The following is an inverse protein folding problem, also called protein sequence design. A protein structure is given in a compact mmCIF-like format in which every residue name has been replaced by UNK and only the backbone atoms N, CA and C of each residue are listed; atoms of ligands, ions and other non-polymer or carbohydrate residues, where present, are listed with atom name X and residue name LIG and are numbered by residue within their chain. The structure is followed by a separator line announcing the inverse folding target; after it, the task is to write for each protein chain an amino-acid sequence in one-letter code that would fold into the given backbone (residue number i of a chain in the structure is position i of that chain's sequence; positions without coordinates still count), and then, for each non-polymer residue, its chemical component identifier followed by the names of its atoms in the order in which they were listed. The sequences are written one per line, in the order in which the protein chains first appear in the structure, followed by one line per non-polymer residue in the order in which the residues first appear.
data_IF_563567220576
#
_entry.id   IF_563567220576
#
_cell.length_a   1.000
_cell.length_b   1.000
_cell.length_c   1.000
_cell.angle_alpha   90.00
_cell.angle_beta   90.00
_cell.angle_gamma   90.00
#
_symmetry.space_group_name_H-M   'P 1'
#
loop_
_entity.id
_entity.type
_entity.pdbx_description
1 polymer ?
#
# COMPACT_ATOMS: atom_id res chain seq x y z
N UNK A 1 9.88 19.36 -15.25
CA UNK A 1 8.26 20.05 -15.22
C UNK A 1 7.51 18.73 -14.74
N UNK A 2 7.47 18.92 -12.99
CA UNK A 2 6.92 17.92 -12.02
C UNK A 2 5.30 17.80 -12.46
N UNK A 3 4.76 16.78 -13.14
CA UNK A 3 3.30 16.73 -12.72
C UNK A 3 2.82 16.51 -11.55
N UNK A 4 2.21 17.84 -10.74
CA UNK A 4 1.86 17.89 -9.12
C UNK A 4 0.47 17.90 -9.39
N UNK A 5 0.30 16.50 -10.17
CA UNK A 5 -1.68 16.22 -9.73
C UNK A 5 -2.16 16.40 -8.61
N UNK A 6 -3.20 17.14 -8.48
CA UNK A 6 -3.55 17.29 -6.89
C UNK A 6 -4.12 15.85 -6.22
N UNK A 7 -3.26 15.14 -5.81
CA UNK A 7 -2.88 13.87 -5.15
C UNK A 7 -3.69 13.81 -3.79
N UNK A 8 -4.37 15.06 -2.83
CA UNK A 8 -4.73 15.17 -1.65
C UNK A 8 -5.98 14.70 -1.45
N UNK A 9 -6.78 13.82 -1.99
CA UNK A 9 -7.78 13.21 -1.87
C UNK A 9 -7.46 11.93 -1.61
N UNK A 10 -6.67 11.53 -2.81
CA UNK A 10 -6.18 9.72 -2.54
C UNK A 10 -5.12 9.81 -1.19
N UNK A 11 -4.23 10.56 -0.70
CA UNK A 11 -2.87 10.92 -0.06
C UNK A 11 -3.83 10.26 1.08
N UNK A 12 -4.62 10.74 1.58
CA UNK A 12 -5.02 10.31 3.16
C UNK A 12 -6.32 9.30 3.03
N UNK A 13 -6.91 9.28 2.27
CA UNK A 13 -7.97 8.11 2.01
C UNK A 13 -7.39 7.03 2.41
N UNK A 14 -6.70 6.38 1.74
CA UNK A 14 -5.94 4.80 1.68
C UNK A 14 -5.01 4.54 2.49
N UNK A 15 -5.10 3.71 3.58
CA UNK A 15 -4.14 3.05 4.08
C UNK A 15 -3.25 2.03 4.32
N UNK A 16 -2.45 1.73 4.44
CA UNK A 16 -1.75 0.59 4.35
C UNK A 16 -2.02 -0.95 5.25
N UNK A 17 -2.50 -1.49 4.49
CA UNK A 17 -3.24 -2.76 4.99
C UNK A 17 -2.14 -4.06 5.10
N UNK A 18 -1.64 -4.62 4.01
CA UNK A 18 -1.25 -5.51 3.79
C UNK A 18 -0.44 -5.34 2.69
N UNK A 19 1.27 -6.18 3.35
CA UNK A 19 2.22 -6.00 2.39
C UNK A 19 2.79 -7.52 1.74
N UNK A 20 2.90 -7.92 0.45
CA UNK A 20 3.85 -9.00 -0.55
C UNK A 20 4.37 -8.62 -1.56
N UNK A 21 6.00 -8.53 -1.28
CA UNK A 21 6.36 -8.14 -2.64
C UNK A 21 6.72 -8.66 -3.64
N UNK A 22 6.62 -7.49 -4.87
CA UNK A 22 6.51 -6.74 -4.87
C UNK A 22 5.68 -5.67 -4.16
N UNK A 23 4.61 -5.95 -3.75
CA UNK A 23 3.37 -5.24 -3.58
C UNK A 23 2.43 -4.83 -2.25
N UNK A 24 2.69 -3.55 -2.14
CA UNK A 24 1.61 -2.96 -1.15
C UNK A 24 0.50 -2.52 -1.53
N UNK A 25 -0.27 -2.90 -0.37
CA UNK A 25 -2.27 -3.03 -0.51
C UNK A 25 -2.64 -1.81 0.18
N UNK A 26 -2.94 -1.32 0.13
CA UNK A 26 -3.94 0.39 0.72
C UNK A 26 -4.84 -0.24 0.58
N UNK A 27 -6.16 0.18 2.01
CA UNK A 27 -7.57 -0.07 1.42
C UNK A 27 -8.00 1.61 1.93
N UNK A 28 -9.50 1.80 1.34
CA UNK A 28 -10.07 3.17 1.77
C UNK A 28 -10.92 2.86 2.71
N UNK A 29 -11.21 1.39 3.47
CA UNK A 29 -12.21 1.54 4.47
C UNK A 29 -11.00 0.96 5.87
N UNK A 30 -11.80 1.51 6.87
CA UNK A 30 -11.04 0.93 8.16
C UNK A 30 -10.75 0.09 8.18
N UNK A 31 -8.92 0.46 8.85
CA UNK A 31 -7.68 -0.84 8.94
C UNK A 31 -8.51 -2.12 9.72
N UNK A 32 -9.43 -1.97 10.65
CA UNK A 32 -9.99 -3.35 11.63
C UNK A 32 -11.31 -3.76 10.78
N UNK A 33 -11.63 -3.48 9.70
CA UNK A 33 -12.60 -4.10 8.69
C UNK A 33 -12.10 -4.81 7.26
N UNK A 34 -10.98 -4.50 6.99
CA UNK A 34 -10.49 -5.07 6.14
C UNK A 34 -9.63 -6.35 6.49
N UNK A 35 -9.82 -7.16 5.80
CA UNK A 35 -9.11 -8.55 6.10
C UNK A 35 -9.04 -9.13 4.65
N UNK A 36 -8.69 -10.56 4.60
CA UNK A 36 -8.23 -11.28 3.65
C UNK A 36 -8.28 -12.96 4.49
N UNK A 37 -8.17 -13.99 3.51
CA UNK A 37 -7.89 -15.68 3.28
C UNK A 37 -6.84 -15.23 4.90
N UNK A 38 -7.25 -16.30 5.94
CA UNK A 38 -6.04 -16.51 7.29
C UNK A 38 -5.42 -15.35 7.75
N UNK A 39 -5.84 -14.13 7.58
CA UNK A 39 -4.83 -13.26 8.34
C UNK A 39 -4.66 -13.08 9.59
N UNK A 40 -5.62 -13.77 10.90
CA UNK A 40 -5.36 -14.70 11.96
C UNK A 40 -4.11 -15.72 12.05
N UNK A 41 -3.41 -15.90 11.21
CA UNK A 41 -2.64 -17.21 11.21
C UNK A 41 -1.37 -17.07 10.84
N UNK A 42 -0.30 -17.52 11.59
CA UNK A 42 1.16 -16.59 11.26
C UNK A 42 1.65 -18.66 10.73
N UNK A 43 2.73 -18.34 10.14
CA UNK A 43 3.34 -16.92 9.69
C UNK A 43 2.77 -16.26 8.62
N UNK A 44 2.52 -14.93 8.02
CA UNK A 44 1.65 -14.16 7.23
C UNK A 44 2.20 -14.62 5.82
N UNK A 45 3.49 -14.70 5.84
CA UNK A 45 3.87 -14.88 4.64
C UNK A 45 3.35 -16.23 3.29
N UNK A 46 2.98 -16.81 4.72
CA UNK A 46 2.78 -18.41 4.04
C UNK A 46 0.79 -18.83 3.81
N UNK A 47 0.48 -18.17 5.10
CA UNK A 47 -0.96 -18.56 5.14
C UNK A 47 -1.86 -17.35 4.95
N UNK A 48 -1.70 -16.14 4.97
CA UNK A 48 -2.62 -15.02 4.81
C UNK A 48 -2.83 -14.96 2.99
N UNK A 49 -3.84 -14.90 2.66
CA UNK A 49 -4.34 -13.89 1.32
C UNK A 49 -4.55 -12.97 1.14
N UNK A 50 -4.36 -12.09 -0.28
CA UNK A 50 -4.48 -10.95 -0.60
C UNK A 50 -5.64 -10.19 0.17
N UNK A 51 -5.56 -9.19 0.11
CA UNK A 51 -6.69 -8.53 0.99
C UNK A 51 -7.70 -8.86 0.36
N UNK A 52 -9.49 -8.44 0.42
CA UNK A 52 -10.38 -9.00 -0.04
C UNK A 52 -11.14 -7.35 -0.53
N UNK A 53 -11.75 -7.87 -1.79
CA UNK A 53 -11.87 -6.20 -2.58
C UNK A 53 -13.35 -6.39 -2.67
N UNK A 54 -14.28 -5.94 -1.60
CA UNK A 54 -15.74 -6.29 -1.67
C UNK A 54 -16.47 -5.02 -2.57
N UNK A 55 -15.76 -4.00 -2.96
CA UNK A 55 -15.78 -3.10 -3.72
C UNK A 55 -14.80 -2.15 -4.74
N UNK A 56 -14.79 -1.86 -5.76
CA UNK A 56 -13.90 -1.59 -6.95
C UNK A 56 -12.77 -0.48 -6.48
N UNK A 57 -13.49 0.43 -5.60
CA UNK A 57 -12.10 1.50 -5.10
C UNK A 57 -11.70 0.85 -3.38
N UNK A 58 -11.69 -0.48 -3.47
CA UNK A 58 -11.46 -0.75 -2.20
C UNK A 58 -10.21 -0.48 -1.54
N UNK A 59 -9.37 -1.39 -3.00
CA UNK A 59 -7.97 -1.99 -2.73
C UNK A 59 -7.58 -1.20 -3.42
N UNK A 60 -6.56 -0.40 -3.28
CA UNK A 60 -5.38 0.27 -4.07
C UNK A 60 -3.70 -0.42 -3.88
N UNK A 61 -3.48 -0.59 -5.16
CA UNK A 61 -2.22 -1.48 -5.41
C UNK A 61 -1.19 -1.11 -5.90
N UNK A 62 0.61 -0.50 -5.29
CA UNK A 62 1.18 -0.31 -5.28
C UNK A 62 2.79 -0.88 -5.45
N UNK A 63 3.69 -0.92 -6.68
CA UNK A 63 4.65 -1.49 -6.93
C UNK A 63 5.60 -1.04 -6.03
N UNK A 64 6.93 -1.28 -5.05
CA UNK A 64 7.54 -0.55 -4.81
C UNK A 64 9.12 -1.62 -5.10
N UNK A 65 9.77 -0.70 -5.06
CA UNK A 65 11.27 -1.58 -4.74
C UNK A 65 11.86 -0.84 -3.56
N UNK A 66 13.41 -1.27 -3.24
CA UNK A 66 14.51 -0.77 -2.08
C UNK A 66 14.83 -1.57 -1.27
N UNK A 67 15.55 -1.36 -0.24
CA UNK A 67 16.51 -1.71 0.56
C UNK A 67 15.43 -1.84 1.63
N UNK A 68 13.85 -2.16 1.53
CA UNK A 68 12.96 -2.78 2.84
C UNK A 68 12.98 -4.49 3.24
N UNK A 69 12.50 -4.59 4.10
CA UNK A 69 12.29 -5.71 4.47
C UNK A 69 10.84 -6.22 5.41
N UNK A 70 10.12 -7.14 4.21
CA UNK A 70 9.07 -7.57 5.32
C UNK A 70 9.41 -7.79 6.87
N UNK A 71 8.20 -8.35 7.86
CA UNK A 71 8.40 -8.63 9.02
C UNK A 71 8.92 -10.22 8.60
N UNK A 72 8.87 -10.84 7.83
CA UNK A 72 9.29 -12.10 7.64
C UNK A 72 10.88 -12.58 7.28
N UNK A 73 11.56 -11.01 7.02
CA UNK A 73 12.75 -10.93 6.12
C UNK A 73 13.81 -10.50 6.62
N UNK A 74 15.20 -10.60 6.72
CA UNK A 74 16.16 -9.99 7.68
C UNK A 74 16.14 -10.62 8.39
N UNK A 75 17.64 -9.94 9.71
CA UNK A 75 18.21 -10.72 10.92
C UNK A 75 17.14 -10.41 12.26
N UNK A 76 16.37 -9.40 11.84
CA UNK A 76 15.27 -9.26 12.78
C UNK A 76 14.03 -9.91 12.42
N UNK A 77 13.58 -11.06 11.92
CA UNK A 77 12.43 -11.68 11.39
C UNK A 77 11.82 -12.04 12.42
N UNK A 78 10.50 -12.02 12.51
CA UNK A 78 9.52 -12.42 13.27
C UNK A 78 8.58 -12.85 12.59
N UNK A 79 7.71 -14.14 12.72
CA UNK A 79 6.49 -14.94 12.48
C UNK A 79 5.67 -14.25 13.08
N UNK A 80 4.78 -13.52 12.06
CA UNK A 80 3.29 -12.90 12.50
C UNK A 80 2.61 -13.00 11.79
N UNK A 81 1.25 -12.86 12.22
CA UNK A 81 -0.12 -12.84 11.63
C UNK A 81 -0.38 -11.66 10.63
N UNK A 82 -1.61 -11.38 9.64
CA UNK A 82 -1.37 -10.36 9.14
C UNK A 82 -2.30 -9.07 10.14
N UNK A 83 -2.91 -9.56 10.54
CA UNK A 83 -3.93 -9.38 12.52
C UNK A 83 -2.79 -8.73 12.90
N UNK A 84 -1.46 -9.75 13.10
CA UNK A 84 -0.85 -8.55 14.38
C UNK A 84 -0.20 -7.86 14.25
N UNK A 85 0.61 -7.62 12.62
CA UNK A 85 0.84 -6.52 11.70
C UNK A 85 -0.50 -5.49 11.91
N UNK A 86 -1.34 -6.03 11.42
CA UNK A 86 -2.53 -4.38 10.98
C UNK A 86 -3.08 -4.15 13.06
N UNK A 87 -2.69 -4.65 13.69
CA UNK A 87 -2.52 -4.12 14.96
C UNK A 87 -1.29 -3.32 15.64
N UNK A 88 -0.20 -3.39 15.13
CA UNK A 88 1.12 -2.33 15.39
C UNK A 88 1.81 -3.45 16.37
N UNK A 89 1.82 -5.11 16.04
CA UNK A 89 2.60 -5.34 17.11
C UNK A 89 4.30 -5.87 16.17
N UNK A 90 4.26 -5.43 14.71
CA UNK A 90 4.90 -5.11 13.91
C UNK A 90 5.12 -4.61 12.43
N UNK A 91 6.05 -3.32 11.91
CA UNK A 91 5.85 -2.68 10.79
C UNK A 91 5.59 -3.55 9.40
N UNK A 92 5.01 -3.51 8.12
CA UNK A 92 4.71 -3.95 7.33
C UNK A 92 6.06 -3.85 6.53
N UNK A 93 7.00 -3.07 6.52
CA UNK A 93 8.29 -2.60 6.04
C UNK A 93 9.35 -1.96 6.97
N UNK A 94 10.46 -2.50 7.18
CA UNK A 94 11.41 -1.70 8.05
C UNK A 94 12.91 -1.77 7.17
N UNK A 95 13.87 -0.82 7.74
CA UNK A 95 14.91 -1.24 7.14
C UNK A 95 15.85 -2.08 8.11
N UNK A 96 16.78 -2.51 8.05
CA UNK A 96 17.79 -3.26 9.09
C UNK A 96 18.61 -2.37 9.66
N UNK A 97 18.75 -3.03 11.03
CA UNK A 97 19.66 -2.05 12.50
C UNK A 97 20.65 -1.67 11.40
N UNK A 98 21.64 -2.43 10.91
CA UNK A 98 22.96 -1.93 10.40
C UNK A 98 23.13 -1.33 9.69
N UNK A 99 21.99 -0.26 8.61
CA UNK A 99 21.91 0.53 7.53
C UNK A 99 22.99 1.95 7.96
N UNK A 100 23.33 1.82 9.30
CA UNK A 100 24.00 2.91 9.48
C UNK A 100 23.15 4.69 9.53
N UNK A 101 21.52 4.74 9.06
CA UNK A 101 20.81 5.65 9.20
C UNK A 101 19.87 5.42 10.19
N UNK A 102 19.31 6.22 10.62
CA UNK A 102 18.21 6.25 11.97
C UNK A 102 16.87 4.67 10.58
N UNK A 103 16.67 4.01 11.72
CA UNK A 103 15.43 2.70 11.24
C UNK A 103 14.56 3.33 11.07
N UNK A 104 14.26 3.24 9.43
CA UNK A 104 12.69 3.40 8.72
C UNK A 104 11.89 2.14 8.91
N UNK A 105 10.48 2.62 9.54
CA UNK A 105 9.28 1.90 9.66
C UNK A 105 8.36 2.17 9.41
N UNK A 106 7.53 1.72 8.59
CA UNK A 106 6.12 1.74 8.19
C UNK A 106 5.05 0.80 8.24
N UNK A 107 4.17 1.02 9.30
CA UNK A 107 3.62 0.68 9.84
C UNK A 107 2.26 0.22 8.99
N UNK A 108 1.63 -0.47 9.91
CA UNK A 108 -0.15 -0.79 9.37
C UNK A 108 -0.77 0.27 9.33
N UNK A 109 -1.54 1.03 8.66
CA UNK A 109 -2.57 2.31 9.01
C UNK A 109 -1.34 3.41 7.85
N UNK A 110 -0.32 3.34 7.46
CA UNK A 110 0.43 4.25 7.01
C UNK A 110 -0.42 5.12 5.73
N UNK A 111 -0.45 6.78 5.38
CA UNK A 111 -0.90 6.97 3.99
C UNK A 111 -0.07 6.70 3.08
N UNK A 112 -0.35 7.10 1.66
CA UNK A 112 0.21 6.72 0.68
C UNK A 112 1.51 7.70 0.50
N UNK A 113 1.38 9.14 0.97
CA UNK A 113 1.97 10.07 1.66
C UNK A 113 3.28 9.53 2.59
N UNK A 114 3.02 9.01 3.48
CA UNK A 114 4.08 8.65 4.84
C UNK A 114 4.50 6.77 3.85
N UNK A 115 3.91 6.44 3.16
CA UNK A 115 4.57 5.32 2.36
C UNK A 115 5.66 5.86 1.35
N UNK A 116 5.19 6.91 0.34
CA UNK A 116 6.41 7.18 -0.68
C UNK A 116 7.54 7.74 -0.04
N UNK A 117 7.06 8.72 0.84
CA UNK A 117 8.19 9.04 1.40
C UNK A 117 9.24 8.52 1.92
N UNK A 118 8.68 7.75 3.28
CA UNK A 118 9.96 6.19 3.75
C UNK A 118 10.18 5.72 2.77
N UNK A 119 9.48 4.83 1.51
CA UNK A 119 10.15 4.24 0.68
C UNK A 119 11.83 5.15 -0.07
N UNK A 120 10.87 6.38 -0.47
CA UNK A 120 12.10 7.10 -0.98
C UNK A 120 13.56 7.48 -0.28
N UNK A 121 13.21 7.70 1.19
CA UNK A 121 14.29 7.87 2.24
C UNK A 121 15.36 6.50 2.31
N UNK A 122 14.77 5.82 1.76
CA UNK A 122 15.22 3.86 2.25
C UNK A 122 15.89 3.95 0.95
N UNK A 123 15.75 4.74 -0.09
CA UNK A 123 16.53 5.13 -1.56
C UNK A 123 15.79 3.92 -3.14
N UNK A 124 14.41 3.89 -2.63
CA UNK A 124 13.59 2.97 -3.54
C UNK A 124 12.50 4.12 -3.93
N UNK A 125 11.86 3.45 -5.07
CA UNK A 125 10.80 3.74 -5.67
C UNK A 125 9.52 2.73 -5.55
N UNK A 126 8.46 4.23 -5.54
CA UNK A 126 6.80 3.42 -5.94
C UNK A 126 7.03 3.69 -7.28
N UNK A 127 5.95 2.54 -7.65
CA UNK A 127 5.29 2.60 -9.17
C UNK A 127 3.49 2.27 -8.86
N UNK A 128 2.97 3.40 -9.71
CA UNK A 128 2.03 3.34 -9.48
C UNK A 128 0.77 2.56 -10.69
N UNK A 129 -0.29 2.26 -10.99
CA UNK A 129 -1.13 2.23 -12.51
C UNK A 129 -0.76 3.24 -13.26
N UNK A 130 -0.64 2.90 -14.29
CA UNK A 130 -0.89 4.39 -15.08
C UNK A 130 -2.48 4.38 -16.01
N UNK A 131 -2.82 5.52 -15.29
CA UNK A 131 -4.43 6.27 -15.04
C UNK A 131 -4.79 6.59 -13.41
N UNK A 132 -3.80 6.51 -13.03
CA UNK A 132 -4.07 6.95 -11.26
C UNK A 132 -4.14 8.75 -11.63
N UNK A 133 -2.96 8.95 -12.67
CA UNK A 133 -3.08 10.87 -12.54
C UNK A 133 -4.25 11.34 -13.22
N UNK A 134 -4.91 10.50 -13.74
CA UNK A 134 -6.38 11.17 -14.39
C UNK A 134 -8.06 10.86 -13.09
N UNK A 135 -7.25 9.59 -12.52
CA UNK A 135 -8.05 9.65 -10.94
C UNK A 135 -8.14 10.93 -10.02
N UNK A 136 -7.04 11.77 -10.01
CA UNK A 136 -6.69 12.53 -9.30
C UNK A 136 -7.14 14.09 -9.78
N UNK A 137 -7.90 13.87 -11.22
CA UNK A 137 -8.49 15.25 -12.20
C UNK A 137 -9.59 15.32 -11.85
N UNK A 138 -10.79 14.13 -11.54
CA UNK A 138 -12.08 14.06 -11.18
C UNK A 138 -12.73 14.49 -12.54
N UNK A 139 -12.22 13.89 -13.68
CA UNK A 139 -13.45 13.53 -14.96
C UNK A 139 -13.49 11.99 -14.98
N UNK A 140 -14.87 11.71 -14.80
CA UNK A 140 -15.44 10.41 -15.43
C UNK A 140 -15.99 11.21 -16.72
N UNK A 141 -15.37 10.91 -18.14
CA UNK A 141 -15.73 11.31 -18.79
C UNK A 141 -17.01 10.65 -19.59
N UNK A 142 -17.96 11.11 -19.04
CA UNK A 142 -19.53 10.19 -19.44
C UNK A 142 -19.03 10.01 -20.91
N UNK A 143 -18.81 8.69 -21.66
CA UNK A 143 -18.97 8.55 -22.96
C UNK A 143 -20.51 9.07 -23.54
N UNK A 144 -20.56 10.15 -24.21
CA UNK A 144 -21.11 10.97 -25.02
C UNK A 144 -21.86 9.72 -26.35
N UNK A 145 -23.51 9.92 -25.99
CA UNK A 145 -23.95 8.50 -27.32
C UNK A 145 -23.89 9.07 -28.05
N UNK A 146 -23.63 8.52 -29.51
CA UNK A 146 -23.58 9.26 -31.28
C UNK A 146 -24.46 9.81 -31.34
N UNK A 147 -23.80 11.30 -31.82
CA UNK A 147 -24.99 12.34 -32.65
C UNK A 147 -26.02 11.20 -33.96
N UNK A 148 -27.41 11.80 -33.31
CA UNK A 148 -28.20 11.17 -33.83
C UNK A 148 -28.04 11.43 -35.50
N UNK A 149 -28.18 10.86 -36.31
CA UNK A 149 -28.06 11.12 -37.86
C UNK A 149 -29.27 11.81 -38.22
N UNK A 150 -29.51 12.92 -38.80
CA UNK A 150 -30.13 13.70 -39.47
C UNK A 150 -30.75 13.12 -40.57
#
# INVERSE_FOLDING_TARGET
MGLIANLDGIRNRYKLCFVRKPWAFFTSIPLERQWGDRWEAAPYETYAGDPYRDFSDQILTLAYDGPLFTPDKGIDRIACSALDINTGNAPWLRTESYTGGPPLAIMAGATLETFVQTVGLAGGCVFAPLGWADLANGQCAVPQPPPRAA
#
